data_IF_267853940231
#
_entry.id   IF_267853940231
#
_cell.length_a   1.000
_cell.length_b   1.000
_cell.length_c   1.000
_cell.angle_alpha   90.00
_cell.angle_beta   90.00
_cell.angle_gamma   90.00
#
_symmetry.space_group_name_H-M   'P 1'
#
loop_
_entity.id
_entity.type
_entity.pdbx_description
1 polymer ?
#
# COMPACT_ATOMS: atom_id res chain seq x y z
N UNK A 1 14.59 18.29 23.52
CA UNK A 1 15.18 17.10 24.17
C UNK A 1 15.78 16.66 22.36
N UNK A 2 16.38 15.87 22.57
CA UNK A 2 16.91 15.42 21.02
C UNK A 2 16.11 13.91 20.75
N UNK A 3 15.34 13.64 19.66
CA UNK A 3 14.94 12.76 19.18
C UNK A 3 15.64 11.46 18.77
N UNK A 4 15.37 10.00 19.49
CA UNK A 4 15.59 8.92 19.27
C UNK A 4 15.34 8.72 17.72
N UNK A 5 15.88 7.50 17.09
CA UNK A 5 15.65 7.20 16.00
C UNK A 5 14.19 6.17 15.56
N UNK A 6 13.71 5.75 17.05
CA UNK A 6 12.26 5.27 17.32
C UNK A 6 10.98 6.50 17.20
N UNK A 7 11.75 7.64 17.54
CA UNK A 7 10.33 8.63 17.84
C UNK A 7 10.24 9.36 16.29
N UNK A 8 11.82 9.16 15.53
CA UNK A 8 11.62 9.54 13.98
C UNK A 8 10.48 8.73 12.88
N UNK A 9 11.04 7.65 13.76
CA UNK A 9 10.48 6.01 12.84
C UNK A 9 8.73 6.21 13.19
N UNK A 10 8.48 6.36 14.50
CA UNK A 10 6.78 6.44 15.00
C UNK A 10 6.21 7.88 14.27
N UNK A 11 6.61 9.20 13.83
CA UNK A 11 6.42 10.20 13.38
C UNK A 11 6.46 9.84 11.85
N UNK A 12 7.04 9.44 11.09
CA UNK A 12 7.29 8.47 9.79
C UNK A 12 6.22 7.40 9.84
N UNK A 13 5.70 7.15 10.61
CA UNK A 13 4.71 5.76 10.69
C UNK A 13 3.44 6.85 10.69
N UNK A 14 3.32 7.41 11.25
CA UNK A 14 1.78 8.03 11.71
C UNK A 14 1.44 9.01 10.57
N UNK A 15 2.24 9.87 9.61
CA UNK A 15 2.65 10.68 8.38
C UNK A 15 2.27 9.65 7.43
N UNK A 16 2.69 8.11 7.15
CA UNK A 16 2.16 7.54 5.95
C UNK A 16 0.99 6.79 6.12
N UNK A 17 0.19 6.58 7.61
CA UNK A 17 -0.57 6.30 8.09
C UNK A 17 -1.50 7.51 7.91
N UNK A 18 -1.55 8.77 8.27
CA UNK A 18 -2.42 9.17 7.93
C UNK A 18 -2.89 9.72 6.15
N UNK A 19 -1.61 9.45 5.46
CA UNK A 19 -1.54 9.70 3.52
C UNK A 19 -2.61 8.87 3.46
N UNK A 20 -2.62 7.34 3.41
CA UNK A 20 -2.90 6.54 3.42
C UNK A 20 -4.43 6.16 3.46
N UNK A 21 -4.54 6.62 4.66
CA UNK A 21 -5.93 6.15 5.31
C UNK A 21 -7.03 6.98 4.91
N UNK A 22 -7.02 8.16 4.20
CA UNK A 22 -8.15 8.81 3.67
C UNK A 22 -8.30 8.22 1.96
N UNK A 23 -7.54 7.33 1.33
CA UNK A 23 -8.33 6.68 0.16
C UNK A 23 -9.03 5.41 0.41
N UNK A 24 -9.38 5.47 1.94
CA UNK A 24 -10.55 4.35 2.64
C UNK A 24 -9.51 2.91 2.37
N UNK A 25 -8.24 2.59 1.96
CA UNK A 25 -7.82 1.55 1.88
C UNK A 25 -7.50 0.69 2.88
N UNK A 26 -7.78 -0.98 2.91
CA UNK A 26 -7.66 -1.29 3.92
C UNK A 26 -6.02 -1.71 4.17
N UNK A 27 -5.58 -1.24 5.16
CA UNK A 27 -4.35 -2.02 5.44
C UNK A 27 -4.20 -1.82 6.43
N UNK A 28 -3.05 -2.22 6.99
CA UNK A 28 -2.18 -2.26 8.32
C UNK A 28 -0.40 -1.65 8.26
N UNK A 29 0.27 -1.20 9.09
CA UNK A 29 1.12 -0.66 9.01
C UNK A 29 2.15 -0.80 10.05
N UNK A 30 2.62 -1.22 9.83
CA UNK A 30 4.28 -1.77 11.41
C UNK A 30 5.19 -0.73 10.84
N UNK A 31 6.16 -0.79 11.72
CA UNK A 31 7.61 -0.04 12.07
C UNK A 31 8.42 -0.68 12.53
N UNK A 32 9.73 -1.03 12.46
CA UNK A 32 10.61 -1.03 12.88
C UNK A 32 12.14 -0.18 12.77
N UNK A 33 12.44 -0.23 13.65
CA UNK A 33 14.23 0.67 13.79
C UNK A 33 15.32 -0.85 13.86
N UNK A 34 16.12 -0.72 13.03
CA UNK A 34 16.86 -1.70 13.32
C UNK A 34 17.86 -1.81 14.61
N UNK A 35 18.33 -2.93 15.44
CA UNK A 35 19.10 -2.32 16.58
C UNK A 35 20.53 -2.89 15.99
N UNK A 36 21.23 -2.02 17.74
CA UNK A 36 22.51 -1.86 17.07
C UNK A 36 23.08 -3.16 17.11
N UNK A 37 22.44 -4.15 17.40
CA UNK A 37 23.30 -5.53 17.62
C UNK A 37 23.29 -6.49 16.05
N UNK A 38 21.67 -5.54 15.57
CA UNK A 38 21.74 -6.15 14.11
C UNK A 38 22.06 -5.49 13.05
N UNK A 39 22.76 -3.76 13.39
CA UNK A 39 23.86 -3.19 12.34
C UNK A 39 25.17 -3.87 12.41
N UNK A 40 25.89 -4.14 14.07
CA UNK A 40 27.02 -5.40 14.19
C UNK A 40 27.12 -6.04 13.63
N UNK A 41 26.13 -6.87 13.56
CA UNK A 41 25.99 -8.72 12.90
C UNK A 41 26.14 -8.27 11.35
N UNK A 42 25.01 -7.49 10.90
CA UNK A 42 25.70 -6.65 9.47
C UNK A 42 26.44 -6.36 9.05
N UNK A 43 27.37 -5.93 9.67
CA UNK A 43 29.07 -5.00 9.32
C UNK A 43 29.61 -6.46 9.46
N UNK A 44 29.86 -7.46 10.60
CA UNK A 44 30.57 -8.72 10.49
C UNK A 44 30.53 -9.01 9.21
N UNK A 45 29.13 -9.48 8.75
CA UNK A 45 29.04 -9.97 7.51
C UNK A 45 29.52 -9.35 5.99
N UNK A 46 28.96 -7.85 5.97
CA UNK A 46 29.33 -7.50 4.73
C UNK A 46 29.99 -6.20 5.44
N UNK A 47 30.60 -5.87 5.99
CA UNK A 47 31.08 -4.68 6.45
C UNK A 47 32.12 -4.06 5.91
N UNK A 48 33.13 -4.78 4.61
CA UNK A 48 33.53 -4.24 3.49
C UNK A 48 33.57 -3.46 2.77
N UNK A 49 32.23 -3.80 2.41
CA UNK A 49 31.69 -2.95 1.27
C UNK A 49 31.11 -1.91 1.63
N UNK A 50 30.47 -1.45 3.02
CA UNK A 50 30.38 -0.29 3.71
C UNK A 50 31.53 1.00 4.17
N UNK A 51 32.78 0.07 4.76
CA UNK A 51 33.69 0.99 5.01
C UNK A 51 34.63 0.83 3.41
N UNK A 52 34.65 0.25 2.64
CA UNK A 52 35.55 0.87 1.19
C UNK A 52 34.66 1.81 0.30
N UNK A 53 33.15 2.23 1.33
CA UNK A 53 32.52 3.31 0.31
C UNK A 53 31.61 2.71 -0.92
N UNK A 54 31.68 1.40 -1.35
CA UNK A 54 30.69 1.02 -2.21
C UNK A 54 29.25 1.29 -2.25
N UNK A 55 29.25 1.20 -0.59
CA UNK A 55 27.28 1.40 -0.53
C UNK A 55 27.07 1.86 0.73
N UNK A 56 26.05 2.04 1.21
CA UNK A 56 25.62 2.73 2.30
C UNK A 56 24.84 1.67 2.89
N UNK A 57 24.43 1.23 4.13
CA UNK A 57 23.16 0.97 4.71
C UNK A 57 21.88 1.69 4.87
N UNK A 58 20.77 1.07 4.05
CA UNK A 58 19.99 1.95 3.90
C UNK A 58 18.86 1.33 4.64
N UNK A 59 18.51 0.40 5.50
CA UNK A 59 17.42 -0.20 5.83
C UNK A 59 16.90 -0.04 7.83
N UNK A 60 18.04 1.02 8.10
CA UNK A 60 17.67 1.43 9.46
C UNK A 60 16.22 1.86 10.03
N UNK A 61 15.69 2.37 9.42
CA UNK A 61 14.12 2.37 9.30
C UNK A 61 13.35 1.30 8.36
N UNK A 62 12.78 0.97 8.73
CA UNK A 62 12.16 -0.43 7.88
C UNK A 62 10.29 0.10 7.86
N UNK A 63 9.46 0.37 7.17
CA UNK A 63 7.83 0.20 7.26
C UNK A 63 7.57 -1.38 6.26
N UNK A 64 6.74 -1.41 6.91
CA UNK A 64 6.08 -3.09 6.33
C UNK A 64 4.38 -2.52 6.24
N UNK A 65 3.85 -2.04 4.87
CA UNK A 65 2.65 -2.00 4.62
C UNK A 65 1.88 -3.18 4.43
N UNK A 66 1.14 -3.88 4.94
CA UNK A 66 0.26 -4.95 4.86
C UNK A 66 -1.39 -4.62 3.84
N UNK A 67 -1.75 -5.06 3.01
CA UNK A 67 -2.88 -4.68 2.15
C UNK A 67 -3.79 -6.20 2.37
N UNK A 68 -4.78 -5.77 2.14
CA UNK A 68 -6.22 -7.17 2.11
C UNK A 68 -6.50 -7.73 0.57
N UNK A 69 -6.00 -6.81 -0.27
CA UNK A 69 -6.16 -7.28 -1.79
C UNK A 69 -5.05 -7.47 -2.80
N UNK A 70 -4.82 -7.85 -3.03
CA UNK A 70 -3.31 -8.46 -4.39
C UNK A 70 -2.92 -6.69 -5.62
N UNK A 71 -4.51 -6.58 -5.67
CA UNK A 71 -4.28 -5.05 -6.54
C UNK A 71 -4.05 -3.85 -5.64
N UNK A 72 -4.19 -3.66 -4.53
CA UNK A 72 -3.85 -2.76 -3.49
C UNK A 72 -2.20 -2.80 -3.36
N UNK A 73 -1.03 -4.02 -3.84
CA UNK A 73 -0.04 -3.38 -3.76
C UNK A 73 0.38 -2.69 -4.84
N UNK A 74 -0.23 -3.00 -6.54
CA UNK A 74 0.12 -1.87 -7.74
C UNK A 74 -0.51 -1.01 -7.12
N UNK A 75 -1.28 -0.25 -6.49
CA UNK A 75 -1.48 1.06 -6.06
C UNK A 75 -0.77 2.02 -5.11
N UNK A 76 0.00 0.98 -4.29
CA UNK A 76 1.08 1.22 -3.56
C UNK A 76 2.23 1.87 -4.10
N UNK A 77 2.32 0.60 -4.94
CA UNK A 77 3.93 0.60 -5.71
C UNK A 77 3.95 1.69 -6.71
N UNK A 78 2.63 1.83 -7.46
CA UNK A 78 2.98 3.09 -8.05
C UNK A 78 2.81 4.59 -7.16
N UNK A 79 2.29 4.57 -6.26
CA UNK A 79 2.33 5.78 -5.17
C UNK A 79 3.96 5.86 -4.92
N UNK A 80 4.39 5.01 -4.38
CA UNK A 80 6.14 5.10 -3.63
C UNK A 80 6.91 4.90 -4.59
N UNK A 81 6.88 4.74 -5.77
CA UNK A 81 7.55 4.36 -6.94
C UNK A 81 7.65 6.00 -7.31
N UNK A 82 6.91 6.67 -7.17
CA UNK A 82 6.88 8.13 -8.20
C UNK A 82 7.52 8.85 -6.87
N UNK A 83 8.98 10.18 -7.52
CA UNK A 83 9.54 10.99 -6.95
C UNK A 83 10.86 10.25 -6.45
N UNK A 84 11.69 10.50 -5.14
CA UNK A 84 12.74 10.04 -4.47
C UNK A 84 12.94 8.96 -4.25
N UNK A 85 13.38 7.89 -5.70
CA UNK A 85 13.22 6.60 -5.19
C UNK A 85 14.63 6.61 -5.13
N UNK A 86 15.56 5.83 -4.04
CA UNK A 86 16.71 5.72 -4.06
C UNK A 86 17.06 3.90 -4.45
N UNK A 87 16.33 3.32 -4.33
CA UNK A 87 16.37 1.63 -4.74
C UNK A 87 14.86 1.29 -4.51
N UNK A 88 14.47 0.54 -6.06
CA UNK A 88 13.25 -0.66 -6.03
C UNK A 88 14.21 -1.92 -6.05
N UNK A 89 13.44 -2.74 -5.34
CA UNK A 89 13.58 -4.40 -5.81
C UNK A 89 12.38 -5.29 -5.54
N UNK A 90 11.78 -5.72 -7.27
CA UNK A 90 11.00 -7.02 -6.93
C UNK A 90 11.51 -8.06 -6.94
N UNK A 91 11.00 -8.75 -5.75
CA UNK A 91 11.70 -10.09 -6.20
C UNK A 91 10.75 -10.86 -6.98
N UNK A 92 10.66 -11.08 -8.26
CA UNK A 92 10.26 -11.77 -8.94
C UNK A 92 10.51 -13.19 -8.86
N UNK A 93 9.84 -14.22 -8.85
CA UNK A 93 9.82 -15.75 -8.85
C UNK A 93 11.07 -16.04 -9.92
N UNK A 94 11.81 -17.25 -10.01
CA UNK A 94 12.04 -17.88 -10.98
C UNK A 94 10.55 -18.84 -11.05
N UNK A 95 10.38 -18.83 -12.41
CA UNK A 95 9.39 -19.52 -12.96
C UNK A 95 8.89 -20.83 -11.98
N UNK A 96 10.08 -21.21 -12.23
CA UNK A 96 10.66 -22.59 -11.34
C UNK A 96 10.35 -22.64 -9.64
N UNK A 97 10.07 -21.68 -9.08
CA UNK A 97 10.05 -21.51 -7.62
C UNK A 97 8.82 -20.38 -6.79
N UNK A 98 7.61 -20.95 -6.35
CA UNK A 98 7.02 -20.73 -5.43
C UNK A 98 7.32 -19.79 -4.82
N UNK A 99 7.38 -17.97 -5.02
CA UNK A 99 7.69 -17.17 -3.73
C UNK A 99 6.70 -16.11 -4.03
N UNK A 100 6.71 -15.67 -2.65
CA UNK A 100 5.96 -14.30 -2.90
C UNK A 100 6.38 -13.33 -3.58
N UNK A 101 5.80 -12.73 -4.41
CA UNK A 101 6.11 -11.22 -4.60
C UNK A 101 6.45 -9.99 -3.77
N UNK A 102 7.57 -10.11 -3.21
CA UNK A 102 8.42 -8.70 -2.41
C UNK A 102 8.43 -7.39 -3.40
N UNK A 103 7.78 -6.57 -2.73
CA UNK A 103 8.29 -5.18 -3.70
C UNK A 103 8.43 -4.55 -2.15
N UNK A 104 9.69 -3.89 -2.27
CA UNK A 104 10.88 -3.31 -1.40
C UNK A 104 10.95 -1.66 -2.09
N UNK A 105 10.77 -1.09 -1.43
CA UNK A 105 11.22 0.53 -2.06
C UNK A 105 11.90 0.67 -1.03
N UNK A 106 13.32 1.26 -1.51
CA UNK A 106 14.08 2.21 -0.60
C UNK A 106 13.75 4.09 -0.95
N UNK A 107 13.54 4.77 -0.08
CA UNK A 107 13.03 6.18 -0.07
C UNK A 107 14.26 7.13 0.77
N UNK A 108 13.99 7.91 0.26
CA UNK A 108 14.99 8.98 1.00
C UNK A 108 14.07 9.61 1.82
N UNK A 109 14.54 10.00 3.57
CA UNK A 109 13.58 10.60 3.82
C UNK A 109 13.54 12.19 3.70
N UNK A 110 12.08 12.59 4.38
CA UNK A 110 12.04 13.76 3.51
C UNK A 110 12.91 14.50 4.62
N UNK A 111 12.94 15.80 3.86
CA UNK A 111 14.39 17.00 4.45
C UNK A 111 14.09 17.41 5.77
N UNK A 112 12.71 17.21 6.21
CA UNK A 112 12.18 17.48 7.77
C UNK A 112 12.27 16.47 8.60
N UNK A 113 13.26 15.20 8.35
CA UNK A 113 13.15 14.03 9.10
C UNK A 113 14.94 13.75 9.23
N UNK A 114 15.95 14.91 8.28
CA UNK A 114 17.15 14.49 8.19
C UNK A 114 17.90 15.00 8.61
N UNK A 115 17.60 15.73 9.30
CA UNK A 115 18.55 16.47 10.18
C UNK A 115 18.64 15.76 11.81
N UNK A 116 17.44 15.33 12.34
CA UNK A 116 16.97 14.79 13.36
C UNK A 116 17.50 12.77 13.39
N UNK A 117 17.24 12.40 12.41
CA UNK A 117 17.70 11.50 11.83
C UNK A 117 19.30 11.10 12.10
N UNK A 118 20.23 12.25 11.41
CA UNK A 118 21.56 12.22 11.22
C UNK A 118 21.82 11.99 13.13
N UNK A 119 21.35 13.27 13.66
CA UNK A 119 21.55 13.78 15.35
C UNK A 119 21.47 12.20 16.07
N UNK A 120 20.62 11.10 15.52
CA UNK A 120 19.68 9.76 16.30
C UNK A 120 20.85 9.08 16.26
N UNK A 121 21.88 9.21 15.03
CA UNK A 121 22.45 7.95 14.72
C UNK A 121 23.76 7.89 15.88
N UNK A 122 23.97 6.50 15.64
CA UNK A 122 25.49 5.87 16.47
C UNK A 122 26.49 6.83 15.80
N UNK A 123 27.02 7.64 16.54
CA UNK A 123 28.77 8.34 16.01
C UNK A 123 29.55 7.22 15.11
N UNK A 124 29.85 5.87 15.78
CA UNK A 124 30.58 5.07 15.02
C UNK A 124 29.90 4.52 13.87
N UNK A 125 28.65 5.16 13.42
CA UNK A 125 28.07 4.34 12.12
C UNK A 125 27.55 5.32 10.74
N UNK A 126 27.79 6.72 11.54
CA UNK A 126 26.80 7.91 10.85
C UNK A 126 27.22 7.66 9.50
N UNK A 127 28.88 7.13 9.19
CA UNK A 127 28.87 7.63 7.56
C UNK A 127 28.45 6.54 6.50
N UNK A 128 28.28 5.03 7.58
CA UNK A 128 27.79 4.38 6.90
C UNK A 128 26.46 3.89 6.31
N UNK A 129 25.42 4.70 6.99
CA UNK A 129 24.61 5.04 6.93
C UNK A 129 23.95 5.88 6.14
N UNK A 130 23.02 5.50 5.49
CA UNK A 130 22.11 6.35 4.36
C UNK A 130 20.87 6.85 4.98
N UNK A 131 20.54 8.75 4.87
CA UNK A 131 19.11 9.15 5.25
C UNK A 131 18.12 8.51 4.56
N UNK A 132 17.73 7.57 4.62
CA UNK A 132 16.42 6.20 3.54
C UNK A 132 16.14 5.41 5.00
N UNK A 133 14.66 5.24 4.17
CA UNK A 133 13.59 4.46 5.18
C UNK A 133 13.18 3.46 3.74
N UNK A 134 13.15 1.68 4.03
CA UNK A 134 12.88 0.83 3.41
C UNK A 134 11.29 0.74 3.33
N UNK A 135 10.28 0.68 2.34
CA UNK A 135 9.16 0.08 2.48
C UNK A 135 8.79 -1.19 2.06
N UNK A 136 8.32 -2.28 2.65
CA UNK A 136 8.07 -3.51 2.26
C UNK A 136 6.14 -3.19 1.89
N UNK A 137 6.17 -3.56 1.11
CA UNK A 137 4.58 -4.00 0.53
C UNK A 137 4.00 -5.10 0.27
N UNK A 138 3.03 -5.74 0.86
CA UNK A 138 2.62 -7.22 1.24
C UNK A 138 1.13 -7.47 1.09
N UNK A 139 0.41 -8.51 0.82
CA UNK A 139 -0.85 -8.85 1.24
C UNK A 139 -0.67 -9.62 3.02
N UNK A 140 -2.14 -9.49 3.41
CA UNK A 140 -2.23 -10.25 4.76
C UNK A 140 -1.94 -11.58 4.86
N UNK A 141 -2.45 -12.60 3.50
CA UNK A 141 -1.55 -13.66 3.25
C UNK A 141 -0.31 -14.12 2.90
N UNK A 142 0.39 -13.32 2.01
CA UNK A 142 1.85 -13.78 1.93
C UNK A 142 2.15 -13.10 3.18
N UNK A 143 1.56 -11.87 3.87
CA UNK A 143 2.57 -11.81 4.79
C UNK A 143 2.87 -12.77 6.08
N UNK A 144 1.61 -13.51 6.35
CA UNK A 144 1.48 -14.88 7.11
C UNK A 144 2.97 -15.58 7.14
N UNK A 145 2.26 -16.40 5.81
CA UNK A 145 3.76 -17.34 5.20
C UNK A 145 5.04 -16.46 5.57
N UNK A 146 5.40 -15.00 5.27
CA UNK A 146 6.64 -14.98 5.30
C UNK A 146 7.17 -14.43 6.63
N UNK A 147 6.15 -14.27 7.98
CA UNK A 147 6.74 -14.22 9.09
C UNK A 147 7.29 -16.23 9.52
N UNK A 148 6.46 -17.10 9.23
CA UNK A 148 6.83 -18.29 9.14
C UNK A 148 7.80 -19.01 8.39
N UNK A 149 7.86 -18.55 7.30
CA UNK A 149 8.70 -18.82 6.62
C UNK A 149 10.21 -17.85 6.85
N UNK A 150 10.43 -16.95 7.38
CA UNK A 150 11.40 -16.30 8.17
C UNK A 150 12.21 -16.65 8.91
N UNK A 151 11.05 -16.94 10.01
CA UNK A 151 11.91 -17.39 11.47
C UNK A 151 11.58 -18.90 11.74
N UNK A 152 11.05 -19.70 11.13
CA UNK A 152 11.42 -21.23 11.56
C UNK A 152 11.87 -21.76 9.92
N UNK A 153 12.33 -21.48 8.88
CA UNK A 153 13.08 -21.85 8.00
C UNK A 153 14.16 -21.12 7.65
N UNK A 154 14.33 -20.06 7.15
CA UNK A 154 15.22 -18.91 7.00
C UNK A 154 16.34 -18.91 7.64
N UNK A 155 15.61 -18.42 8.67
CA UNK A 155 16.64 -18.33 10.28
C UNK A 155 17.78 -19.56 10.57
N UNK A 156 16.64 -20.72 10.69
CA UNK A 156 16.81 -22.39 11.01
C UNK A 156 17.15 -23.31 9.78
N UNK A 157 17.69 -22.81 8.72
CA UNK A 157 18.29 -23.93 7.64
C UNK A 157 18.62 -24.83 7.86
N UNK A 158 19.52 -25.10 8.83
CA UNK A 158 19.84 -25.99 9.71
C UNK A 158 18.96 -26.89 9.93
N UNK A 159 17.77 -26.92 10.50
CA UNK A 159 16.84 -27.69 10.78
C UNK A 159 15.89 -28.77 9.94
N UNK A 160 16.25 -27.97 8.96
CA UNK A 160 15.32 -28.24 7.70
C UNK A 160 16.38 -29.04 6.56
N UNK A 161 17.62 -29.31 7.08
CA UNK A 161 18.19 -30.45 5.99
C UNK A 161 17.55 -32.15 6.10
N UNK A 162 17.48 -32.39 5.19
CA UNK A 162 16.91 -33.44 5.15
C UNK A 162 15.75 -33.78 5.36
N UNK A 163 14.91 -32.29 5.24
CA UNK A 163 13.30 -32.17 5.14
C UNK A 163 12.75 -31.63 3.60
N UNK A 164 13.21 -32.21 2.95
CA UNK A 164 13.14 -31.46 1.79
C UNK A 164 11.52 -31.48 1.17
N UNK A 165 10.99 -32.42 1.74
CA UNK A 165 9.38 -32.91 1.10
C UNK A 165 8.80 -31.62 2.20
N UNK A 166 8.78 -31.55 3.35
CA UNK A 166 8.06 -30.46 4.54
C UNK A 166 8.46 -29.27 3.67
N UNK A 167 9.84 -29.06 3.12
CA UNK A 167 10.13 -27.73 2.53
C UNK A 167 9.17 -27.80 1.30
N UNK A 168 9.32 -28.51 0.78
CA UNK A 168 8.26 -28.42 -0.91
C UNK A 168 6.76 -28.40 -0.13
N UNK A 169 6.20 -28.67 0.79
CA UNK A 169 5.21 -28.67 1.29
C UNK A 169 4.88 -27.10 2.03
N UNK A 170 5.47 -26.33 2.35
CA UNK A 170 5.73 -25.08 2.72
C UNK A 170 5.72 -24.31 1.49
N UNK A 171 6.26 -24.49 0.51
CA UNK A 171 6.21 -23.79 -0.74
C UNK A 171 4.72 -24.05 -1.41
N UNK A 172 4.53 -24.59 -1.05
CA UNK A 172 3.23 -25.19 -1.70
C UNK A 172 2.22 -24.50 -0.75
N UNK A 173 1.47 -24.16 0.36
CA UNK A 173 1.27 -23.36 1.16
C UNK A 173 1.17 -22.00 0.06
N UNK A 174 2.28 -21.43 0.14
CA UNK A 174 2.02 -19.97 -0.68
C UNK A 174 1.41 -19.71 -2.05
N UNK A 175 1.49 -20.69 -2.94
CA UNK A 175 1.25 -20.45 -4.29
C UNK A 175 -0.55 -21.28 -3.89
N UNK A 176 -1.18 -22.28 -2.64
CA UNK A 176 -2.45 -21.50 -2.51
C UNK A 176 -3.22 -20.57 -1.67
N UNK A 177 -2.70 -19.81 -0.75
CA UNK A 177 -2.54 -18.16 -0.74
C UNK A 177 -2.80 -16.85 -1.65
N UNK A 178 -1.86 -17.52 -2.63
CA UNK A 178 -1.89 -16.51 -3.44
C UNK A 178 -3.07 -16.76 -4.51
N UNK A 179 -3.53 -18.29 -4.38
CA UNK A 179 -4.73 -18.41 -5.33
C UNK A 179 -6.17 -17.88 -4.69
N UNK A 180 -5.64 -18.20 -3.53
CA UNK A 180 -7.15 -17.61 -2.90
C UNK A 180 -7.29 -16.10 -2.47
N UNK A 181 -5.82 -15.29 -2.35
CA UNK A 181 -5.97 -13.74 -3.14
C UNK A 181 -6.45 -13.13 -4.18
N UNK A 182 -6.38 -14.23 -5.37
CA UNK A 182 -6.82 -13.82 -6.64
C UNK A 182 -8.43 -14.34 -6.87
N UNK A 183 -8.49 -15.36 -5.71
CA UNK A 183 -10.49 -15.77 -5.82
C UNK A 183 -10.87 -15.06 -5.19
N UNK A 184 -10.69 -14.71 -4.17
CA UNK A 184 -11.10 -13.51 -3.31
C UNK A 184 -11.42 -12.27 -4.15
N UNK A 185 -10.11 -11.49 -4.97
CA UNK A 185 -10.83 -10.55 -5.87
C UNK A 185 -11.49 -10.53 -6.73
N UNK A 186 -11.55 -11.82 -7.32
CA UNK A 186 -12.47 -12.22 -8.56
C UNK A 186 -14.14 -12.40 -8.22
N UNK A 187 -13.79 -12.86 -6.93
CA UNK A 187 -15.64 -12.83 -6.03
C UNK A 187 -16.00 -11.42 -6.06
N UNK A 188 -15.53 -10.17 -5.60
CA UNK A 188 -15.81 -9.03 -5.15
C UNK A 188 -16.33 -8.47 -6.43
N UNK A 189 -15.34 -8.85 -7.57
CA UNK A 189 -15.58 -8.22 -9.08
C UNK A 189 -16.93 -8.94 -9.70
N UNK A 190 -17.13 -10.25 -9.52
CA UNK A 190 -18.58 -10.63 -9.96
C UNK A 190 -19.88 -10.31 -9.08
N UNK A 191 -19.29 -10.21 -8.08
CA UNK A 191 -20.27 -9.71 -7.20
C UNK A 191 -20.54 -7.97 -7.60
N UNK A 192 -19.61 -7.16 -7.65
CA UNK A 192 -19.94 -5.92 -8.10
C UNK A 192 -21.03 -6.19 -9.61
N UNK A 193 -20.56 -6.92 -10.89
CA UNK A 193 -21.39 -7.13 -11.51
C UNK A 193 -22.93 -7.29 -11.40
N UNK A 194 -23.00 -8.42 -10.68
CA UNK A 194 -24.25 -9.02 -10.21
C UNK A 194 -24.98 -7.89 -9.63
N UNK A 195 -24.69 -6.96 -8.45
CA UNK A 195 -25.24 -6.10 -8.14
C UNK A 195 -26.15 -4.69 -9.13
N UNK A 196 -24.77 -4.43 -10.04
CA UNK A 196 -25.17 -4.10 -10.94
C UNK A 196 -26.55 -3.97 -11.53
N UNK A 197 -26.66 -5.54 -12.28
CA UNK A 197 -27.37 -6.12 -13.03
C UNK A 197 -28.73 -6.21 -11.73
N UNK A 198 -28.69 -6.25 -10.83
CA UNK A 198 -29.72 -6.09 -10.00
C UNK A 198 -30.50 -4.61 -9.34
N UNK A 199 -29.47 -3.63 -10.01
CA UNK A 199 -30.04 -2.14 -10.01
C UNK A 199 -29.39 -1.99 -8.18
N UNK A 200 -28.79 -2.53 -7.89
CA UNK A 200 -28.19 -2.76 -6.46
C UNK A 200 -26.83 -1.68 -6.06
N UNK A 201 -26.85 -0.25 -6.88
CA UNK A 201 -25.76 0.28 -7.10
C UNK A 201 -25.08 0.65 -5.79
N UNK A 202 -25.52 0.31 -4.64
CA UNK A 202 -25.20 0.70 -3.15
C UNK A 202 -23.88 -0.33 -2.97
N UNK A 203 -24.25 -1.92 -3.29
CA UNK A 203 -23.38 -2.74 -3.00
C UNK A 203 -22.46 -3.03 -4.17
N UNK A 204 -22.80 -2.28 -5.34
CA UNK A 204 -22.23 -2.29 -6.43
C UNK A 204 -20.72 -2.05 -6.22
N UNK A 205 -21.32 -0.23 -5.77
CA UNK A 205 -20.06 0.38 -5.60
C UNK A 205 -19.07 -0.11 -4.38
N UNK A 206 -19.83 -0.52 -3.23
CA UNK A 206 -18.80 -1.38 -2.25
C UNK A 206 -18.42 -2.54 -2.53
N UNK A 207 -18.22 -3.23 -3.36
CA UNK A 207 -17.72 -4.05 -4.10
C UNK A 207 -16.40 -3.76 -5.28
N UNK A 208 -16.98 -3.36 -5.52
CA UNK A 208 -15.99 -2.67 -7.19
C UNK A 208 -14.58 -1.98 -6.27
N UNK A 209 -15.38 -0.95 -5.58
CA UNK A 209 -14.23 0.14 -4.35
C UNK A 209 -13.24 -0.62 -3.87
N UNK A 210 -13.87 -1.30 -2.85
CA UNK A 210 -13.11 -2.04 -1.59
C UNK A 210 -12.79 -1.50 -0.90
N UNK A 211 -13.53 -0.11 -0.18
CA UNK A 211 -12.75 0.65 0.31
C UNK A 211 -13.41 1.13 1.68
N UNK A 212 -13.05 1.61 2.85
CA UNK A 212 -14.00 1.97 3.70
C UNK A 212 -14.42 3.11 3.67
N UNK A 213 -15.98 3.20 3.37
CA UNK A 213 -17.08 3.98 2.95
C UNK A 213 -17.32 4.83 4.73
N UNK A 214 -17.53 6.01 4.74
CA UNK A 214 -17.98 6.61 6.06
C UNK A 214 -19.66 6.64 6.15
N UNK A 215 -20.57 6.58 4.89
CA UNK A 215 -22.02 6.62 4.64
C UNK A 215 -21.75 4.88 4.67
N UNK A 216 -23.56 4.86 4.76
CA UNK A 216 -23.67 3.50 4.71
C UNK A 216 -24.96 3.19 2.96
N UNK A 217 -25.17 4.74 2.46
CA UNK A 217 -25.93 4.43 1.59
C UNK A 217 -25.48 6.41 0.74
N UNK A 218 -26.42 6.33 -0.47
CA UNK A 218 -25.98 7.45 -1.20
C UNK A 218 -27.60 8.22 -0.29
N UNK A 219 -27.17 9.62 -0.65
CA UNK A 219 -28.25 10.82 -0.08
C UNK A 219 -28.77 10.69 -0.94
N UNK A 220 -30.39 11.05 -0.71
CA UNK A 220 -31.72 10.87 -1.49
C UNK A 220 -31.69 11.19 -2.36
N UNK A 221 -30.99 12.34 -2.99
CA UNK A 221 -31.11 12.63 -4.20
C UNK A 221 -30.29 12.34 -5.33
N UNK A 222 -28.85 11.74 -5.00
CA UNK A 222 -27.89 10.97 -5.88
C UNK A 222 -28.42 9.51 -5.44
N UNK A 223 -29.41 8.89 -5.06
CA UNK A 223 -30.17 7.98 -4.81
C UNK A 223 -30.99 7.34 -5.91
N UNK A 224 -31.59 8.67 -5.97
CA UNK A 224 -32.31 8.97 -6.86
C UNK A 224 -31.80 9.15 -8.64
N UNK A 225 -30.34 9.61 -8.46
CA UNK A 225 -30.55 10.31 -9.76
C UNK A 225 -29.49 8.81 -10.38
N UNK A 226 -29.02 7.90 -9.63
CA UNK A 226 -28.46 6.71 -10.06
C UNK A 226 -29.08 5.80 -10.56
N UNK A 227 -30.76 5.93 -9.79
CA UNK A 227 -32.06 4.66 -10.24
C UNK A 227 -32.46 5.48 -11.56
N UNK A 228 -32.03 6.54 -12.30
CA UNK A 228 -32.71 6.64 -13.73
C UNK A 228 -30.99 6.71 -14.46
N UNK A 229 -30.50 7.22 -14.19
CA UNK A 229 -28.75 6.77 -15.03
C UNK A 229 -28.22 5.09 -14.94
N UNK A 230 -28.30 4.31 -15.56
CA UNK A 230 -27.97 3.18 -15.53
C UNK A 230 -26.65 3.45 -16.37
N UNK A 231 -26.61 4.08 -17.44
CA UNK A 231 -25.50 4.29 -18.05
C UNK A 231 -24.23 4.80 -17.52
N UNK A 232 -24.50 5.70 -16.58
CA UNK A 232 -23.42 6.95 -15.50
C UNK A 232 -22.87 5.15 -14.59
N UNK A 233 -23.54 4.25 -13.97
CA UNK A 233 -23.59 3.64 -13.15
C UNK A 233 -22.37 2.39 -14.12
N UNK A 234 -23.13 1.97 -15.33
CA UNK A 234 -22.15 1.46 -16.16
C UNK A 234 -20.74 1.72 -16.16
N UNK A 235 -20.71 3.13 -16.76
CA UNK A 235 -19.25 4.18 -16.63
C UNK A 235 -18.33 3.64 -15.33
N UNK A 236 -19.20 3.99 -14.56
CA UNK A 236 -18.70 3.92 -12.73
C UNK A 236 -18.26 2.18 -12.83
N UNK A 237 -18.92 1.11 -13.09
CA UNK A 237 -18.76 -0.09 -12.74
C UNK A 237 -17.47 -0.88 -13.73
N UNK A 238 -17.21 0.47 -14.73
CA UNK A 238 -16.10 -0.26 -15.83
C UNK A 238 -14.83 0.72 -15.68
N UNK A 239 -14.95 1.74 -14.63
CA UNK A 239 -13.86 2.98 -14.16
C UNK A 239 -12.66 2.14 -13.57
N UNK A 240 -11.23 2.55 -13.78
CA UNK A 240 -9.94 1.82 -13.42
C UNK A 240 -9.67 2.09 -12.08
N UNK A 241 -10.44 1.09 -11.02
CA UNK A 241 -10.39 1.68 -9.72
C UNK A 241 -8.68 2.02 -8.99
N UNK A 242 -7.37 1.88 -10.03
CA UNK A 242 -6.36 2.36 -9.33
C UNK A 242 -6.18 3.78 -9.49
N UNK A 243 -6.58 4.00 -9.99
CA UNK A 243 -6.55 5.82 -10.88
C UNK A 243 -7.58 6.45 -9.53
N UNK A 244 -8.50 6.15 -9.49
CA UNK A 244 -9.55 6.92 -7.94
C UNK A 244 -8.66 6.51 -7.01
N UNK A 245 -8.14 5.45 -6.32
CA UNK A 245 -7.34 5.19 -4.79
C UNK A 245 -5.70 6.28 -5.47
N UNK A 246 -5.02 6.02 -6.29
CA UNK A 246 -4.29 6.86 -6.66
C UNK A 246 -4.66 8.43 -6.31
N UNK A 247 -5.39 9.06 -6.73
CA UNK A 247 -5.87 10.39 -6.78
C UNK A 247 -5.94 11.12 -5.55
N UNK A 248 -7.05 10.07 -4.76
CA UNK A 248 -7.19 10.09 -3.21
C UNK A 248 -6.22 9.89 -2.08
N UNK A 249 -4.76 9.26 -2.37
CA UNK A 249 -3.91 9.28 -2.00
C UNK A 249 -2.89 10.31 -1.98
N UNK A 250 -2.58 10.91 -3.43
CA UNK A 250 -2.04 11.57 -4.04
C UNK A 250 -2.22 13.09 -3.27
N UNK A 251 -3.72 13.40 -2.95
CA UNK A 251 -3.84 14.67 -3.27
C UNK A 251 -4.69 14.84 -2.14
N UNK A 252 -4.03 14.07 -0.98
CA UNK A 252 -4.28 13.75 0.46
C UNK A 252 -5.68 14.99 1.13
N UNK A 253 -6.63 14.59 0.43
CA UNK A 253 -8.01 15.97 0.64
C UNK A 253 -8.66 15.46 1.95
N UNK A 254 -9.44 16.59 2.66
CA UNK A 254 -10.08 16.57 3.41
C UNK A 254 -11.42 15.70 3.09
N UNK A 255 -12.46 15.46 1.87
CA UNK A 255 -13.13 15.25 1.08
C UNK A 255 -13.79 13.45 2.20
N UNK A 256 -14.29 13.69 2.98
CA UNK A 256 -15.43 12.54 3.64
C UNK A 256 -15.52 11.32 2.06
N UNK A 257 -14.84 9.98 2.48
CA UNK A 257 -15.16 9.04 1.81
C UNK A 257 -16.86 8.54 2.06
N UNK A 258 -17.81 9.58 1.33
CA UNK A 258 -18.80 8.61 0.89
C UNK A 258 -19.46 8.20 -0.25
N UNK A 259 -20.34 7.37 -0.59
CA UNK A 259 -20.91 6.99 -1.80
C UNK A 259 -21.25 7.94 -3.02
N UNK A 260 -21.71 9.07 -1.67
CA UNK A 260 -21.69 10.65 -3.39
C UNK A 260 -20.63 10.89 -3.81
N UNK A 261 -19.76 10.95 -2.71
CA UNK A 261 -18.12 11.82 -3.27
C UNK A 261 -17.38 10.98 -3.90
N UNK A 262 -16.93 9.49 -3.54
CA UNK A 262 -16.65 8.50 -4.59
C UNK A 262 -17.71 8.52 -5.82
N UNK A 263 -18.49 8.66 -6.04
CA UNK A 263 -19.30 8.70 -7.64
C UNK A 263 -18.64 10.25 -8.10
N UNK A 264 -18.76 11.50 -7.35
CA UNK A 264 -18.37 12.30 -7.75
C UNK A 264 -16.78 12.44 -8.45
N UNK A 265 -15.96 11.95 -7.84
CA UNK A 265 -15.29 11.89 -7.98
C UNK A 265 -14.77 11.27 -9.39
N UNK A 266 -15.25 9.75 -8.88
CA UNK A 266 -15.04 8.85 -10.86
C UNK A 266 -15.49 9.52 -11.49
N UNK A 267 -16.93 10.23 -11.51
CA UNK A 267 -17.36 11.54 -12.38
C UNK A 267 -16.34 12.24 -13.31
N UNK A 268 -15.61 13.13 -12.20
CA UNK A 268 -14.44 13.83 -12.76
C UNK A 268 -13.51 13.26 -13.00
N UNK A 269 -13.05 12.16 -12.77
CA UNK A 269 -11.50 12.00 -13.36
C UNK A 269 -11.89 10.63 -14.81
N UNK A 270 -13.43 10.24 -14.60
CA UNK A 270 -13.29 9.39 -15.99
C UNK A 270 -15.34 9.63 -16.94
N UNK A 271 -15.97 9.92 -16.20
CA UNK A 271 -17.49 9.60 -16.57
C UNK A 271 -17.99 10.92 -17.64
N UNK A 272 -17.26 12.04 -16.62
CA UNK A 272 -18.04 13.42 -17.30
C UNK A 272 -18.76 13.59 -17.04
N UNK A 273 -19.86 13.52 -16.50
CA UNK A 273 -21.70 13.55 -16.53
C UNK A 273 -22.02 14.68 -15.95
N UNK A 274 -22.23 15.80 -16.90
CA UNK A 274 -22.38 16.74 -16.36
C UNK A 274 -23.84 16.91 -15.50
N UNK A 275 -24.88 16.37 -15.47
CA UNK A 275 -26.27 16.08 -14.67
C UNK A 275 -25.42 15.98 -13.34
N UNK A 276 -24.94 14.92 -13.03
CA UNK A 276 -24.24 14.41 -11.67
C UNK A 276 -23.26 15.63 -11.66
N UNK A 277 -22.39 15.96 -12.36
CA UNK A 277 -21.56 17.29 -11.61
C UNK A 277 -22.42 18.04 -11.54
N UNK A 278 -23.78 18.83 -11.84
CA UNK A 278 -23.92 19.81 -11.38
C UNK A 278 -25.06 19.24 -9.65
N UNK A 279 -24.60 18.24 -9.34
CA UNK A 279 -25.13 17.89 -7.99
C UNK A 279 -24.47 17.91 -7.22
N UNK A 280 -23.19 18.17 -7.29
CA UNK A 280 -22.20 18.36 -6.38
C UNK A 280 -22.38 19.39 -5.31
N UNK A 281 -22.01 19.52 -4.18
CA UNK A 281 -21.91 20.68 -3.51
C UNK A 281 -20.91 21.91 -3.28
N UNK A 282 -21.12 22.66 -3.24
CA UNK A 282 -19.91 24.05 -3.93
C UNK A 282 -18.05 23.74 -2.87
N UNK A 283 -18.79 23.08 -1.62
CA UNK A 283 -17.35 22.62 -1.33
C UNK A 283 -16.49 21.31 -1.71
N UNK A 284 -17.06 20.40 -1.94
CA UNK A 284 -16.85 18.95 -2.62
C UNK A 284 -16.51 19.33 -4.21
N UNK A 285 -16.79 20.11 -5.11
CA UNK A 285 -16.56 20.63 -6.55
C UNK A 285 -15.51 21.05 -6.06
N UNK A 286 -15.12 22.70 -5.04
CA UNK A 286 -13.86 23.15 -5.22
C UNK A 286 -12.76 22.56 -4.92
N UNK A 287 -12.47 21.17 -4.34
CA UNK A 287 -11.31 20.16 -3.95
C UNK A 287 -11.44 19.44 -4.77
N UNK A 288 -12.33 18.58 -5.63
CA UNK A 288 -12.10 18.07 -6.82
C UNK A 288 -11.45 18.84 -8.11
N UNK A 289 -12.02 20.50 -8.01
CA UNK A 289 -11.06 21.27 -9.20
C UNK A 289 -9.51 20.83 -8.81
N UNK A 290 -9.34 21.78 -7.26
CA UNK A 290 -7.93 21.66 -7.38
C UNK A 290 -7.37 20.62 -7.71
N UNK A 291 -7.87 19.29 -7.59
CA UNK A 291 -6.86 18.09 -7.62
C UNK A 291 -6.54 17.98 -9.59
N UNK A 292 -7.74 18.46 -9.99
CA UNK A 292 -7.90 18.50 -12.14
C UNK A 292 -6.52 19.69 -12.40
N UNK A 293 -6.75 20.60 -11.34
CA UNK A 293 -5.48 21.69 -11.76
C UNK A 293 -3.96 21.96 -10.96
N UNK A 294 -3.74 20.60 -10.38
CA UNK A 294 -2.35 20.11 -9.80
C UNK A 294 -1.48 19.29 -10.60
#
# INVERSE_FOLDING_TARGET
MAYTLHDIADRLQRDLISKIAKSGLMFRLFCRVKTIESIRHKMGNKGYLYLCGKTKMQDIIGLRIVVYFPDDIEVLSTYFGCGEVVKESIDTPDDSTFRPKRLNITRRLPDDYETDFRAALPKEYADIIDSTYEIQIRTVFSEGWHEVEHDLRYKCKNDWKGYETQSRTLNGIIATLETAEWTMKSLFQEMAEENFQRGNYVSMVRNKMRIRLKSEDFSPTIAQYVRSHENTMRSFLSCERMVVILALIIHNQSIPLTYDNILFIVNRIEINDAELQSLEDSATAAVIDSWLES
#
